data_IF_354859908292
#
_entry.id   IF_354859908292
#
_cell.length_a   1.000
_cell.length_b   1.000
_cell.length_c   1.000
_cell.angle_alpha   90.00
_cell.angle_beta   90.00
_cell.angle_gamma   90.00
#
_symmetry.space_group_name_H-M   'P 1'
#
loop_
_entity.id
_entity.type
_entity.pdbx_description
1 polymer ?
#
# COMPACT_ATOMS: atom_id res chain seq x y z
N UNK A 1 8.16 -2.94 15.39
CA UNK A 1 8.29 -3.27 13.91
C UNK A 1 9.88 -4.34 14.08
N UNK A 2 9.79 -4.99 13.12
CA UNK A 2 11.61 -5.91 12.84
C UNK A 2 12.22 -5.41 12.21
N UNK A 3 12.08 -4.85 11.61
CA UNK A 3 12.91 -3.57 10.64
C UNK A 3 12.98 -2.23 10.68
N UNK A 4 14.25 -1.35 11.57
CA UNK A 4 14.19 0.10 11.33
C UNK A 4 13.96 0.13 9.80
N UNK A 5 12.92 1.04 9.17
CA UNK A 5 12.82 1.64 7.68
C UNK A 5 12.14 2.89 7.33
N UNK A 6 12.80 3.40 6.44
CA UNK A 6 12.35 4.99 5.59
C UNK A 6 11.52 4.43 4.34
N UNK A 7 10.50 5.82 4.55
CA UNK A 7 9.56 6.02 3.12
C UNK A 7 8.65 4.31 2.98
N UNK A 8 8.50 3.48 4.33
CA UNK A 8 7.28 3.03 4.50
C UNK A 8 5.54 3.47 4.65
N UNK A 9 4.87 2.64 4.31
CA UNK A 9 2.97 2.87 4.43
C UNK A 9 2.61 2.21 4.96
N UNK A 10 2.12 2.32 6.07
CA UNK A 10 0.63 1.81 6.97
C UNK A 10 -0.60 1.59 6.81
N UNK A 11 -1.31 1.06 6.70
CA UNK A 11 -2.94 0.79 7.11
C UNK A 11 -3.21 -0.18 7.88
N UNK A 12 -4.40 0.34 8.55
CA UNK A 12 -4.74 -0.57 9.66
C UNK A 12 -5.88 -1.04 8.86
N UNK A 13 -5.99 -2.82 8.92
CA UNK A 13 -6.89 -3.81 8.25
C UNK A 13 -7.34 -5.19 8.94
N UNK A 14 -8.30 -5.39 9.41
CA UNK A 14 -8.69 -6.34 10.12
C UNK A 14 -8.16 -6.37 11.24
N UNK A 15 -8.31 -5.42 12.42
CA UNK A 15 -8.10 -5.36 13.69
C UNK A 15 -6.25 -5.26 13.47
N UNK A 16 -5.52 -5.41 12.08
CA UNK A 16 -4.29 -5.43 12.37
C UNK A 16 -3.53 -4.00 11.20
N UNK A 17 -2.44 -3.69 12.36
CA UNK A 17 -1.71 -2.60 11.48
C UNK A 17 -0.60 -3.29 10.43
N UNK A 18 -0.57 -3.04 9.28
CA UNK A 18 0.00 -3.17 7.69
C UNK A 18 1.00 -2.77 8.35
N UNK A 19 2.55 -2.52 7.80
CA UNK A 19 3.87 -2.10 7.40
C UNK A 19 4.08 -2.71 6.30
N UNK A 20 3.99 -1.60 5.05
CA UNK A 20 4.11 -1.74 3.90
C UNK A 20 5.52 -1.56 3.01
N UNK A 21 6.54 -2.20 2.65
CA UNK A 21 7.92 -1.72 1.58
C UNK A 21 8.74 -0.87 2.76
N UNK A 22 9.52 0.51 2.12
CA UNK A 22 10.11 0.87 2.67
C UNK A 22 11.58 0.73 2.54
N UNK A 23 12.59 1.18 2.86
CA UNK A 23 14.25 0.98 2.64
C UNK A 23 14.37 1.01 4.21
N UNK A 24 15.29 0.10 4.40
CA UNK A 24 16.32 -0.35 5.41
C UNK A 24 17.69 -0.93 4.92
N UNK A 25 18.15 -1.36 5.93
CA UNK A 25 20.17 -1.61 5.54
C UNK A 25 20.04 -2.67 5.06
N UNK A 26 19.53 -3.62 5.24
CA UNK A 26 19.38 -5.26 4.77
C UNK A 26 18.32 -5.69 3.52
N UNK A 27 17.46 -4.99 3.51
CA UNK A 27 16.02 -5.89 3.09
C UNK A 27 15.47 -4.10 1.85
N UNK A 28 15.12 -4.93 1.14
CA UNK A 28 14.47 -4.53 -0.36
C UNK A 28 13.29 -3.92 0.05
N UNK A 29 12.75 -2.83 -0.49
CA UNK A 29 11.13 -1.98 -0.87
C UNK A 29 10.16 -3.22 -0.96
N UNK A 30 10.60 -4.38 -0.60
CA UNK A 30 9.17 -5.54 -0.51
C UNK A 30 8.44 -6.18 0.56
N UNK A 31 9.32 -6.13 1.65
CA UNK A 31 9.40 -6.47 2.87
C UNK A 31 8.13 -5.69 3.41
N UNK A 32 6.83 -6.55 4.01
CA UNK A 32 6.24 -6.34 4.18
C UNK A 32 5.14 -6.82 5.72
N UNK A 33 4.72 -6.42 6.53
CA UNK A 33 4.86 -7.04 8.14
C UNK A 33 3.41 -6.73 8.64
N UNK A 34 2.94 -7.16 9.32
CA UNK A 34 1.59 -7.12 9.91
C UNK A 34 1.72 -6.78 11.57
N UNK A 35 1.15 -6.15 12.30
CA UNK A 35 1.14 -6.02 13.71
C UNK A 35 0.18 -6.31 14.20
N UNK A 36 -0.24 -7.58 15.31
CA UNK A 36 -1.37 -7.71 16.12
C UNK A 36 -1.25 -7.05 17.77
N UNK A 37 -2.42 -5.86 17.85
CA UNK A 37 -2.26 -5.29 18.65
C UNK A 37 -2.49 -6.16 20.13
N UNK A 38 -3.50 -7.67 19.75
CA UNK A 38 -4.13 -8.51 21.04
C UNK A 38 -2.75 -8.93 21.63
N UNK A 39 -1.59 -9.50 20.77
CA UNK A 39 -0.88 -10.62 21.06
C UNK A 39 0.21 -9.73 20.91
N UNK A 40 0.72 -8.57 20.92
CA UNK A 40 2.06 -7.34 21.02
C UNK A 40 2.85 -7.75 19.72
N UNK A 41 2.58 -8.36 18.81
CA UNK A 41 3.62 -9.04 17.87
C UNK A 41 3.66 -8.08 16.92
N UNK A 42 4.65 -8.34 15.92
CA UNK A 42 5.07 -8.01 14.71
C UNK A 42 5.17 -9.30 14.04
N UNK A 43 4.25 -9.83 12.96
CA UNK A 43 4.79 -10.83 11.82
C UNK A 43 4.89 -10.19 10.40
N UNK A 44 6.05 -11.17 10.05
CA UNK A 44 6.01 -10.53 8.76
C UNK A 44 5.26 -11.58 7.68
N UNK A 45 4.83 -11.36 6.20
CA UNK A 45 4.19 -11.42 5.38
C UNK A 45 4.73 -11.28 3.83
N UNK A 46 4.50 -12.40 3.50
CA UNK A 46 5.22 -11.90 2.10
C UNK A 46 5.41 -10.52 1.27
N UNK A 47 6.37 -10.89 0.85
CA UNK A 47 6.78 -9.33 0.00
C UNK A 47 6.19 -9.18 -0.93
N UNK A 48 5.61 -7.93 -1.34
CA UNK A 48 5.17 -7.03 -2.30
C UNK A 48 5.90 -7.41 -3.83
N UNK A 49 5.51 -7.92 -4.92
CA UNK A 49 6.57 -8.07 -6.11
C UNK A 49 6.62 -6.46 -6.63
N UNK A 50 6.88 -5.61 -5.95
CA UNK A 50 6.45 -4.29 -6.30
C UNK A 50 7.99 -3.37 -6.11
N UNK A 51 8.50 -2.63 -6.36
CA UNK A 51 9.34 -2.06 -5.91
C UNK A 51 9.24 -0.47 -6.37
N UNK A 52 9.63 0.25 -5.41
CA UNK A 52 8.87 2.02 -5.02
C UNK A 52 9.35 2.63 -4.39
N UNK A 53 9.86 4.05 -4.68
CA UNK A 53 10.54 5.38 -3.93
C UNK A 53 8.71 6.07 -3.24
N UNK A 54 7.93 5.69 -4.11
CA UNK A 54 6.64 6.40 -3.44
C UNK A 54 5.26 5.06 -3.02
N UNK A 55 5.40 4.70 -2.09
CA UNK A 55 4.07 3.95 -1.59
C UNK A 55 3.24 4.28 -1.02
N UNK A 56 1.82 4.30 -1.57
CA UNK A 56 0.58 4.50 -0.62
C UNK A 56 0.07 3.22 -1.04
N UNK A 57 -0.63 2.98 0.34
CA UNK A 57 -1.85 1.76 0.77
C UNK A 57 -3.10 2.41 1.64
N UNK A 58 -3.78 1.63 1.18
CA UNK A 58 -5.35 2.30 0.74
C UNK A 58 -6.22 0.30 1.58
N UNK A 59 -7.07 0.72 1.74
CA UNK A 59 -8.02 -0.52 1.98
C UNK A 59 -9.25 -0.14 1.31
N UNK A 60 -9.56 -0.73 0.48
CA UNK A 60 -10.69 -1.08 -0.55
C UNK A 60 -11.78 -2.13 -0.85
N UNK A 61 -12.95 -2.18 -0.81
CA UNK A 61 -13.60 -3.74 -0.85
C UNK A 61 -12.77 -4.86 -0.07
N UNK A 62 -12.74 -4.59 1.14
CA UNK A 62 -12.04 -5.77 1.67
C UNK A 62 -10.79 -6.28 1.68
N UNK A 63 -10.03 -5.65 0.63
CA UNK A 63 -8.73 -5.50 0.06
C UNK A 63 -7.48 -4.65 0.42
N UNK A 64 -6.37 -4.74 0.78
CA UNK A 64 -5.19 -3.87 0.65
C UNK A 64 -4.72 -3.43 -0.74
N UNK A 65 -4.42 -1.97 -1.24
CA UNK A 65 -4.01 -1.73 -2.40
C UNK A 65 -3.39 -0.96 -2.37
N UNK A 66 -1.82 -1.48 -2.98
CA UNK A 66 -0.75 -0.12 -2.51
C UNK A 66 -0.31 -0.43 -4.17
N UNK A 67 0.09 1.18 -3.93
CA UNK A 67 0.06 1.89 -5.33
C UNK A 67 0.90 2.63 -5.18
N UNK A 68 2.29 2.34 -6.17
CA UNK A 68 3.70 2.63 -6.04
C UNK A 68 4.00 3.41 -7.45
N UNK A 69 4.88 4.17 -7.83
CA UNK A 69 5.61 4.66 -9.31
C UNK A 69 7.22 3.74 -8.77
N UNK A 70 6.91 3.43 -9.77
CA UNK A 70 8.37 2.83 -11.03
C UNK A 70 8.90 3.43 -11.51
N UNK A 71 9.85 3.75 -11.46
CA UNK A 71 10.83 4.55 -12.40
C UNK A 71 12.24 3.60 -13.05
N UNK A 72 12.09 3.47 -14.33
CA UNK A 72 13.09 2.85 -15.15
C UNK A 72 13.15 3.14 -17.08
N UNK A 73 14.30 3.89 -16.83
CA UNK A 73 15.11 4.67 -17.73
C UNK A 73 14.15 5.95 -18.52
N UNK A 74 14.42 6.58 -17.09
CA UNK A 74 13.31 7.68 -17.73
C UNK A 74 11.80 7.96 -17.46
N UNK A 75 11.24 6.78 -17.68
CA UNK A 75 9.74 6.61 -17.70
C UNK A 75 9.29 6.51 -16.21
N UNK A 76 8.19 6.80 -15.84
CA UNK A 76 7.48 6.47 -14.98
C UNK A 76 6.03 6.07 -14.79
N UNK A 77 6.46 4.75 -14.38
CA UNK A 77 4.80 4.25 -14.24
C UNK A 77 4.46 3.83 -12.78
N UNK A 78 2.81 3.77 -12.73
CA UNK A 78 2.30 3.30 -11.87
C UNK A 78 2.00 2.15 -11.40
N UNK A 79 1.93 1.20 -10.55
CA UNK A 79 1.56 -0.26 -9.96
C UNK A 79 1.48 -0.38 -9.09
N UNK A 80 -0.10 -1.43 -9.00
CA UNK A 80 -0.93 -1.65 -8.11
C UNK A 80 -0.81 -3.10 -7.52
N UNK A 81 -0.40 -3.12 -6.55
CA UNK A 81 -0.06 -3.94 -5.92
C UNK A 81 -1.73 -4.35 -5.08
N UNK A 82 -2.26 -5.55 -4.67
CA UNK A 82 -2.95 -5.77 -3.62
C UNK A 82 -3.18 -7.20 -3.12
N UNK A 83 -3.41 -6.99 -1.73
CA UNK A 83 -3.11 -8.10 -0.61
C UNK A 83 -4.43 -8.33 -0.31
N UNK A 84 -4.93 -9.95 -0.37
CA UNK A 84 -5.35 -10.71 0.26
C UNK A 84 -5.20 -11.39 1.32
N UNK A 85 -5.90 -10.76 2.55
CA UNK A 85 -5.44 -10.93 4.35
C UNK A 85 -6.00 -12.84 4.49
N UNK A 86 -6.94 -13.31 3.56
CA UNK A 86 -7.62 -14.60 4.23
C UNK A 86 -6.51 -15.53 3.58
N UNK A 87 -6.22 -15.37 2.09
CA UNK A 87 -5.04 -15.98 1.32
C UNK A 87 -3.68 -15.77 1.28
N UNK A 88 -3.37 -14.83 2.84
CA UNK A 88 -2.03 -14.44 2.75
C UNK A 88 -0.96 -14.31 1.75
N UNK A 89 -1.42 -13.20 0.58
CA UNK A 89 -0.66 -12.85 -0.89
C UNK A 89 -1.08 -12.01 -1.45
N UNK A 90 -0.39 -11.55 -1.86
CA UNK A 90 -0.02 -9.88 -3.14
C UNK A 90 -0.48 -10.65 -4.38
N UNK A 91 -1.68 -9.80 -5.35
CA UNK A 91 -1.61 -10.13 -6.75
C UNK A 91 -1.32 -8.89 -7.30
N UNK A 92 -0.78 -8.77 -8.74
CA UNK A 92 -0.75 -7.31 -9.25
C UNK A 92 -2.48 -7.32 -10.06
N UNK A 93 -2.78 -6.16 -9.76
CA UNK A 93 -4.01 -6.14 -10.36
C UNK A 93 -4.05 -5.29 -12.01
N UNK A 94 -5.19 -5.90 -12.65
CA UNK A 94 -5.86 -5.35 -13.79
C UNK A 94 -6.06 -4.43 -13.76
N UNK A 95 -5.81 -3.32 -12.27
CA UNK A 95 -6.64 -1.70 -12.74
C UNK A 95 -5.11 -1.14 -13.32
N UNK A 96 -5.70 -0.40 -14.50
CA UNK A 96 -4.81 0.73 -14.60
C UNK A 96 -5.40 1.93 -13.97
N UNK A 97 -4.01 2.79 -13.59
CA UNK A 97 -3.91 4.13 -12.92
C UNK A 97 -3.80 4.82 -14.28
N UNK A 98 -5.02 5.38 -13.57
CA UNK A 98 -5.00 6.51 -15.08
C UNK A 98 -5.06 8.00 -14.80
N UNK A 99 -4.94 8.45 -13.26
CA UNK A 99 -4.40 9.52 -12.66
C UNK A 99 -3.59 9.39 -11.56
N UNK A 100 -2.67 9.72 -10.73
CA UNK A 100 -2.58 9.85 -9.29
C UNK A 100 -1.79 10.96 -8.91
N UNK A 101 -2.34 11.77 -8.54
CA UNK A 101 -1.67 13.14 -7.39
C UNK A 101 -1.68 12.27 -6.36
N UNK A 102 -0.63 13.60 -5.24
CA UNK A 102 0.05 12.94 -3.94
C UNK A 102 -1.69 12.83 -2.80
N UNK A 103 -2.52 13.05 -3.63
CA UNK A 103 -4.13 13.41 -2.93
C UNK A 103 -5.02 12.47 -3.43
N UNK A 104 -5.32 12.03 -5.01
CA UNK A 104 -5.85 11.24 -5.24
C UNK A 104 -5.40 10.35 -6.15
N UNK A 105 -6.17 9.03 -6.17
CA UNK A 105 -5.78 7.90 -7.58
C UNK A 105 -6.97 7.41 -8.19
N UNK A 106 -7.17 7.81 -10.02
CA UNK A 106 -7.87 7.13 -10.19
C UNK A 106 -7.68 5.45 -10.60
N UNK A 107 -8.67 4.79 -10.39
CA UNK A 107 -8.42 3.43 -10.97
C UNK A 107 -9.42 3.05 -11.89
N UNK A 108 -9.10 2.38 -13.23
CA UNK A 108 -9.70 1.96 -14.37
C UNK A 108 -9.77 0.66 -14.37
N UNK A 109 -10.28 -0.26 -15.25
CA UNK A 109 -10.67 -2.19 -15.02
C UNK A 109 -9.96 -1.82 -16.28
N UNK A 110 -8.94 -2.65 -16.98
CA UNK A 110 -8.43 -2.65 -18.01
C UNK A 110 -9.37 -3.73 -18.86
N UNK A 111 -10.46 -3.75 -18.82
CA UNK A 111 -11.29 -4.87 -19.79
C UNK A 111 -12.75 -4.13 -19.83
N UNK A 112 -12.99 -2.74 -19.10
CA UNK A 112 -14.05 -2.13 -18.78
C UNK A 112 -13.80 -0.54 -18.87
N UNK A 113 -15.25 0.39 -19.35
CA UNK A 113 -15.35 1.67 -19.44
C UNK A 113 -15.76 2.30 -18.37
N UNK A 114 -15.31 2.08 -17.30
CA UNK A 114 -15.87 1.84 -16.14
C UNK A 114 -14.44 1.97 -14.95
N UNK A 115 -14.72 3.80 -14.71
CA UNK A 115 -13.51 4.23 -14.03
C UNK A 115 -14.36 4.46 -12.88
N UNK A 116 -13.36 4.21 -11.46
CA UNK A 116 -13.84 4.11 -10.17
C UNK A 116 -13.16 5.11 -9.72
N UNK A 117 -13.53 5.86 -8.46
CA UNK A 117 -12.48 6.61 -7.41
C UNK A 117 -12.45 6.34 -6.56
N UNK A 118 -10.83 5.97 -6.17
CA UNK A 118 -10.43 5.21 -4.76
C UNK A 118 -9.86 7.24 -4.84
N UNK A 119 -11.07 7.71 -3.85
CA UNK A 119 -10.17 9.07 -2.69
C UNK A 119 -9.17 8.70 -2.36
N UNK A 120 -8.47 8.86 -2.27
CA UNK A 120 -7.06 8.81 -1.28
C UNK A 120 -6.89 10.28 -0.79
N UNK A 121 -8.16 10.04 0.35
CA UNK A 121 -8.50 11.75 0.76
C UNK A 121 -8.68 10.43 2.54
N UNK A 122 -7.64 9.74 3.22
CA UNK A 122 -7.81 9.24 4.11
C UNK A 122 -6.24 10.23 5.23
N UNK A 123 -5.87 11.02 4.61
CA UNK A 123 -4.44 11.63 5.62
C UNK A 123 -5.19 13.28 5.99
N UNK A 124 -6.39 13.65 5.86
CA UNK A 124 -6.91 15.07 7.21
C UNK A 124 -8.55 14.50 7.66
N UNK A 125 -8.89 13.29 8.22
CA UNK A 125 -9.92 12.65 8.91
C UNK A 125 -8.82 12.23 10.36
N UNK A 126 -7.49 12.15 10.37
CA UNK A 126 -6.92 11.68 11.71
C UNK A 126 -5.54 12.78 12.23
N UNK A 127 -5.81 13.53 11.60
CA UNK A 127 -4.98 15.25 12.32
C UNK A 127 -6.30 15.83 13.05
N UNK A 128 -6.79 15.38 13.22
CA UNK A 128 -8.00 16.42 14.70
C UNK A 128 -7.80 15.67 15.91
N UNK A 129 -7.01 14.35 15.69
CA UNK A 129 -7.52 13.73 17.36
C UNK A 129 -5.85 13.37 18.26
N UNK A 130 -4.69 13.57 17.56
CA UNK A 130 -3.94 13.72 18.30
C UNK A 130 -3.49 15.07 18.25
N UNK A 131 -4.07 16.28 18.92
CA UNK A 131 -3.20 17.47 19.13
C UNK A 131 -4.53 17.99 20.57
N UNK A 132 -4.41 16.98 21.28
CA UNK A 132 -4.63 17.88 22.56
C UNK A 132 -3.87 18.60 23.24
#
# INVERSE_FOLDING_TARGET
>A
MLSERRSLSCVAFHGFLYALGGLNETSSLLSTEKYDPTEDTWTEIPGMNVYSDYLNAEVFDDTIFVISRYFDKGHSESRVACFDDKENRWFVSFFIVQDCTITNCYFRKALGSESFPVKVTAILRMLRRVVT
#
